data_IF_126817181036
#
_entry.id   IF_126817181036
#
_cell.length_a   1.000
_cell.length_b   1.000
_cell.length_c   1.000
_cell.angle_alpha   90.00
_cell.angle_beta   90.00
_cell.angle_gamma   90.00
#
_symmetry.space_group_name_H-M   'P 1'
#
loop_
_entity.id
_entity.type
_entity.pdbx_description
1 polymer ?
#
# COMPACT_ATOMS: atom_id res chain seq x y z
N UNK A 1 -11.94 -9.47 -18.06
CA UNK A 1 -11.69 -9.52 -19.51
C UNK A 1 -10.54 -8.57 -19.24
N UNK A 2 -9.20 -8.96 -20.32
CA UNK A 2 -7.56 -8.77 -20.27
C UNK A 2 -7.61 -7.14 -21.06
N UNK A 3 -8.18 -6.72 -21.52
CA UNK A 3 -8.35 -4.87 -22.03
C UNK A 3 -8.28 -4.69 -20.58
N UNK A 4 -9.29 -4.69 -19.77
CA UNK A 4 -9.78 -3.96 -18.58
C UNK A 4 -8.69 -4.26 -17.61
N UNK A 5 -8.21 -4.99 -17.98
CA UNK A 5 -6.83 -5.47 -16.48
C UNK A 5 -5.87 -4.86 -16.79
N UNK A 6 -5.29 -4.89 -18.15
CA UNK A 6 -4.21 -3.82 -18.97
C UNK A 6 -4.65 -2.26 -18.39
N UNK A 7 -6.26 -1.90 -19.23
CA UNK A 7 -5.78 -0.96 -18.26
C UNK A 7 -6.80 -0.14 -17.17
N UNK A 8 -6.76 -1.01 -16.59
CA UNK A 8 -6.45 -0.47 -15.04
C UNK A 8 -5.03 -0.48 -14.48
N UNK A 9 -4.25 -1.85 -14.79
CA UNK A 9 -2.82 -1.26 -14.79
C UNK A 9 -1.85 -0.07 -15.24
N UNK A 10 -2.20 0.79 -16.31
CA UNK A 10 -2.19 1.47 -16.70
C UNK A 10 -2.58 2.96 -16.27
N UNK A 11 -3.40 3.16 -16.50
CA UNK A 11 -4.52 4.11 -15.88
C UNK A 11 -4.29 4.39 -13.63
N UNK A 12 -4.69 3.14 -13.40
CA UNK A 12 -4.49 3.12 -11.91
C UNK A 12 -2.78 2.98 -11.28
N UNK A 13 -2.45 2.21 -11.86
CA UNK A 13 -1.23 1.95 -10.63
C UNK A 13 0.16 2.33 -11.43
N UNK A 14 0.35 2.33 -12.37
CA UNK A 14 1.31 2.68 -13.15
C UNK A 14 1.20 4.83 -13.53
N UNK A 15 0.21 5.41 -13.21
CA UNK A 15 0.12 6.85 -13.18
C UNK A 15 -0.51 7.33 -11.56
N UNK A 16 -0.66 6.46 -11.06
CA UNK A 16 -0.72 7.05 -9.36
C UNK A 16 0.13 6.41 -8.40
N UNK A 17 0.51 7.45 -7.25
CA UNK A 17 1.48 7.32 -6.18
C UNK A 17 1.09 5.63 -5.66
N UNK A 18 2.51 5.14 -6.02
CA UNK A 18 2.34 3.89 -5.20
C UNK A 18 3.54 4.21 -4.41
N UNK A 19 3.32 3.64 -2.68
CA UNK A 19 4.07 3.79 -2.00
C UNK A 19 5.24 2.12 -1.89
N UNK A 20 6.59 2.50 -1.98
CA UNK A 20 7.49 1.39 -1.75
C UNK A 20 8.21 1.61 -0.45
N UNK A 21 8.64 2.08 0.53
CA UNK A 21 8.77 1.64 1.89
C UNK A 21 9.19 3.29 2.36
N UNK A 22 9.23 3.22 3.88
CA UNK A 22 9.84 4.09 4.32
C UNK A 22 11.50 4.83 4.38
N UNK A 23 11.57 5.76 4.42
CA UNK A 23 13.22 6.30 4.57
C UNK A 23 14.33 5.85 5.48
N UNK A 24 13.26 5.30 6.64
CA UNK A 24 14.28 4.44 7.40
C UNK A 24 14.34 2.91 7.16
N UNK A 25 13.80 2.47 6.39
CA UNK A 25 14.15 1.03 5.67
C UNK A 25 15.30 0.95 4.89
N UNK A 26 15.90 1.87 4.29
CA UNK A 26 16.87 2.48 3.99
C UNK A 26 18.10 3.50 4.44
N UNK A 27 18.17 3.79 5.77
CA UNK A 27 19.12 4.87 6.55
C UNK A 27 20.22 4.96 5.86
N UNK A 28 20.99 4.15 5.39
CA UNK A 28 22.51 4.26 5.04
C UNK A 28 22.71 4.76 3.51
N UNK A 29 24.00 5.50 2.82
CA UNK A 29 24.16 5.12 1.88
C UNK A 29 24.56 3.99 1.30
N UNK A 30 24.27 3.87 0.17
CA UNK A 30 23.96 2.75 -0.47
C UNK A 30 22.69 1.66 -0.39
N UNK A 31 22.26 1.82 0.86
CA UNK A 31 21.11 0.56 0.75
C UNK A 31 19.67 1.47 0.28
N UNK A 32 19.34 0.10 -0.10
CA UNK A 32 18.28 0.46 -1.01
C UNK A 32 16.90 -0.63 -1.26
N UNK A 33 15.34 -0.17 -1.45
CA UNK A 33 14.77 -1.41 -1.99
C UNK A 33 14.14 -1.49 -3.34
N UNK A 34 14.21 -3.16 -3.40
CA UNK A 34 13.55 -2.85 -4.96
C UNK A 34 11.99 -2.75 -4.57
N UNK A 35 10.98 -3.11 -5.96
CA UNK A 35 9.62 -3.29 -6.00
C UNK A 35 9.42 -3.93 -7.29
N UNK A 36 8.76 -4.62 -7.21
CA UNK A 36 8.60 -5.80 -8.57
C UNK A 36 6.89 -6.52 -8.80
N UNK A 37 6.19 -5.14 -8.76
CA UNK A 37 4.89 -5.69 -9.72
C UNK A 37 4.24 -5.03 -10.58
N UNK A 38 2.89 -5.70 -10.99
CA UNK A 38 2.48 -4.93 -12.10
C UNK A 38 3.00 -4.75 -13.51
N UNK A 39 4.34 -5.56 -13.55
CA UNK A 39 4.99 -5.71 -14.75
C UNK A 39 5.94 -4.38 -14.80
N UNK A 40 6.10 -3.93 -13.39
CA UNK A 40 6.85 -2.76 -13.56
C UNK A 40 8.03 -2.88 -12.43
N UNK A 41 8.93 -2.40 -12.43
CA UNK A 41 9.93 -2.40 -11.50
C UNK A 41 11.06 -0.71 -11.28
N UNK A 42 10.89 -1.08 -9.33
CA UNK A 42 11.28 0.64 -9.41
C UNK A 42 12.44 -0.33 -8.42
N UNK A 43 13.62 0.66 -8.18
CA UNK A 43 14.90 0.65 -7.08
C UNK A 43 14.24 2.03 -6.54
N UNK A 44 14.39 1.81 -5.16
CA UNK A 44 15.02 3.27 -4.53
C UNK A 44 15.98 2.85 -3.82
N UNK A 45 16.79 4.12 -3.71
CA UNK A 45 18.35 4.12 -3.18
C UNK A 45 18.76 5.34 -2.32
N UNK A 46 19.76 5.22 -1.36
CA UNK A 46 20.09 6.48 -0.76
C UNK A 46 21.38 6.38 -1.42
N UNK A 47 21.59 7.72 -1.74
CA UNK A 47 23.03 8.24 -2.97
C UNK A 47 23.95 8.40 -1.43
N UNK A 48 25.21 8.61 -2.23
CA UNK A 48 26.55 8.85 -1.13
C UNK A 48 26.45 10.36 -0.14
N UNK A 49 25.23 11.31 -1.14
CA UNK A 49 25.37 12.48 -0.43
C UNK A 49 23.66 12.68 0.02
N UNK A 50 23.25 11.57 0.89
CA UNK A 50 22.05 11.24 1.89
C UNK A 50 20.68 11.93 0.99
N UNK A 51 20.70 11.84 -0.17
CA UNK A 51 19.17 11.90 -1.11
C UNK A 51 19.18 10.64 -1.33
N UNK A 52 17.85 10.43 -1.15
CA UNK A 52 17.02 9.35 -1.84
C UNK A 52 16.67 9.96 -3.36
N UNK A 53 16.93 8.82 -3.74
CA UNK A 53 16.63 8.78 -5.55
C UNK A 53 15.87 7.18 -6.07
N UNK A 54 14.74 7.67 -6.73
CA UNK A 54 14.15 6.43 -7.36
C UNK A 54 14.32 6.17 -8.57
N UNK A 55 14.38 5.13 -9.39
CA UNK A 55 14.97 4.58 -10.89
C UNK A 55 13.75 3.35 -11.25
N UNK A 56 13.74 3.34 -12.55
CA UNK A 56 13.20 1.70 -13.14
C UNK A 56 14.26 0.72 -12.46
N UNK A 57 14.34 -0.39 -12.03
CA UNK A 57 15.50 -1.25 -11.80
C UNK A 57 15.78 -1.60 -13.34
N UNK A 58 16.27 -0.86 -14.36
CA UNK A 58 16.46 -1.02 -15.79
C UNK A 58 17.61 -0.32 -16.36
N UNK A 59 18.51 -1.44 -16.84
CA UNK A 59 19.79 -1.34 -17.38
C UNK A 59 19.93 -0.77 -18.92
N UNK A 60 19.95 0.77 -18.93
CA UNK A 60 19.95 0.87 -20.66
C UNK A 60 20.57 0.21 -21.63
N UNK A 61 21.31 -0.65 -21.43
CA UNK A 61 22.14 -1.62 -22.60
C UNK A 61 20.53 -2.21 -23.19
N UNK A 62 20.10 -3.21 -22.24
CA UNK A 62 19.23 -4.39 -22.96
C UNK A 62 17.84 -4.78 -22.25
N UNK A 63 17.75 -4.01 -20.90
CA UNK A 63 16.84 -3.40 -20.12
C UNK A 63 16.55 -4.87 -19.44
N UNK A 64 17.97 -5.44 -18.92
CA UNK A 64 17.99 -6.27 -17.52
C UNK A 64 17.61 -5.30 -15.96
N UNK A 65 17.67 -6.36 -15.27
CA UNK A 65 17.63 -5.37 -13.62
C UNK A 65 18.56 -5.19 -13.70
N UNK A 66 19.30 -3.94 -12.73
CA UNK A 66 20.23 -3.78 -12.66
C UNK A 66 21.06 -4.64 -11.16
N UNK A 67 19.99 -4.78 -9.96
CA UNK A 67 20.05 -5.45 -8.63
C UNK A 67 18.26 -6.35 -8.93
N UNK A 68 18.81 -7.60 -8.67
CA UNK A 68 18.26 -8.40 -8.78
C UNK A 68 17.53 -8.88 -7.26
N UNK A 69 18.39 -8.25 -5.88
CA UNK A 69 17.81 -8.80 -4.30
C UNK A 69 16.67 -7.64 -3.97
N UNK A 70 15.72 -7.93 -2.99
CA UNK A 70 14.39 -7.30 -2.94
C UNK A 70 15.03 -5.65 -2.04
N UNK A 71 16.23 -6.16 -0.96
CA UNK A 71 16.74 -5.19 -0.40
C UNK A 71 17.82 -5.50 -0.07
N UNK A 72 19.09 -4.58 0.40
CA UNK A 72 20.77 -4.49 0.21
C UNK A 72 20.80 -3.34 0.48
N UNK A 73 22.64 -3.06 0.54
CA UNK A 73 23.29 -2.13 0.09
C UNK A 73 24.69 -2.39 -0.86
N UNK A 74 24.57 -1.34 -1.71
CA UNK A 74 25.20 -1.07 -2.83
C UNK A 74 26.43 -0.17 -2.39
N UNK A 75 27.73 -0.70 -1.90
CA UNK A 75 28.74 -0.11 -1.47
C UNK A 75 29.25 1.59 -2.51
N UNK A 76 29.19 0.48 -3.24
CA UNK A 76 29.38 2.82 -4.24
C UNK A 76 29.17 2.13 -5.25
N UNK A 77 28.43 1.48 -6.24
CA UNK A 77 28.02 1.01 -7.68
C UNK A 77 26.87 0.59 -7.34
N UNK A 78 25.91 0.36 -8.31
CA UNK A 78 25.19 -0.32 -9.31
C UNK A 78 25.67 -1.09 -10.36
N UNK A 79 25.68 -2.18 -10.22
CA UNK A 79 26.20 -3.12 -11.13
C UNK A 79 25.60 -3.96 -11.95
N UNK A 80 25.14 -3.67 -13.21
CA UNK A 80 24.07 -4.82 -13.98
C UNK A 80 24.99 -6.27 -14.19
N UNK A 81 24.33 -7.34 -13.49
CA UNK A 81 24.45 -8.75 -13.84
C UNK A 81 24.78 -9.03 -15.41
N UNK A 82 24.19 -8.63 -16.35
CA UNK A 82 24.37 -9.28 -17.21
C UNK A 82 25.44 -8.91 -18.30
N UNK A 83 25.82 -7.22 -18.06
CA UNK A 83 27.53 -7.08 -19.22
C UNK A 83 27.78 -6.21 -18.59
N UNK A 84 28.02 -6.16 -17.02
CA UNK A 84 28.93 -5.30 -16.39
C UNK A 84 28.77 -3.71 -16.60
N UNK A 85 27.74 -3.45 -16.87
CA UNK A 85 27.03 -1.95 -17.22
C UNK A 85 27.19 -1.46 -15.94
N UNK A 86 27.79 -0.25 -15.02
CA UNK A 86 27.91 0.11 -13.83
C UNK A 86 27.31 1.79 -13.66
N UNK A 87 26.55 1.46 -12.68
CA UNK A 87 26.10 3.06 -12.71
C UNK A 87 26.48 3.82 -11.09
N UNK A 88 26.59 4.86 -10.80
CA UNK A 88 26.90 5.56 -10.19
C UNK A 88 25.60 5.44 -8.79
N UNK A 89 25.44 5.74 -7.60
CA UNK A 89 24.20 5.61 -6.33
C UNK A 89 23.48 6.77 -7.08
N UNK A 90 23.87 8.07 -7.69
CA UNK A 90 22.86 8.67 -8.29
C UNK A 90 22.24 8.87 -9.53
N UNK A 91 22.61 7.69 -10.61
CA UNK A 91 21.79 6.55 -11.40
C UNK A 91 22.50 7.20 -12.19
N UNK A 92 23.70 7.81 -13.07
CA UNK A 92 24.82 8.31 -14.03
C UNK A 92 25.37 7.05 -14.31
N UNK A 93 25.45 7.00 -15.59
CA UNK A 93 26.28 6.04 -16.03
C UNK A 93 27.72 6.27 -16.08
N UNK A 94 28.21 4.93 -14.78
CA UNK A 94 30.21 4.95 -14.43
C UNK A 94 30.95 4.96 -15.51
N UNK A 95 30.12 3.22 -16.62
CA UNK A 95 31.14 3.40 -17.43
C UNK A 95 30.35 1.54 -17.75
N UNK A 96 30.74 1.28 -19.51
CA UNK A 96 30.31 -0.43 -19.74
C UNK A 96 31.32 -0.99 -19.83
N UNK A 97 31.33 -2.33 -19.55
CA UNK A 97 32.25 -3.33 -19.76
C UNK A 97 32.86 -3.33 -21.60
N UNK A 98 34.02 -3.64 -21.78
CA UNK A 98 34.25 -3.21 -23.05
C UNK A 98 34.42 -1.93 -23.98
N UNK A 99 34.76 -0.43 -23.23
CA UNK A 99 34.35 0.52 -23.60
C UNK A 99 34.50 0.90 -25.18
N UNK A 100 36.16 0.50 -25.54
CA UNK A 100 36.35 0.71 -26.65
C UNK A 100 35.43 0.11 -27.99
N UNK A 101 34.54 -1.23 -27.93
CA UNK A 101 33.48 -1.00 -28.60
C UNK A 101 32.18 -0.75 -28.78
N UNK A 102 32.02 0.32 -28.14
CA UNK A 102 30.58 1.03 -27.62
C UNK A 102 31.01 2.77 -28.45
N UNK A 103 30.05 3.55 -28.70
CA UNK A 103 30.36 4.28 -28.99
C UNK A 103 31.35 5.26 -27.67
N UNK A 104 30.72 6.77 -27.96
CA UNK A 104 30.95 7.57 -26.45
C UNK A 104 29.46 7.48 -26.19
N UNK A 105 29.30 6.95 -24.82
CA UNK A 105 28.47 6.88 -24.26
C UNK A 105 28.46 8.33 -23.12
N UNK A 106 27.24 9.19 -22.92
CA UNK A 106 26.55 10.63 -22.35
C UNK A 106 26.48 9.62 -20.77
N UNK A 107 26.92 9.96 -19.85
CA UNK A 107 26.47 9.42 -17.94
C UNK A 107 25.19 9.86 -18.11
N UNK A 108 24.90 10.83 -18.39
CA UNK A 108 23.33 10.76 -17.79
C UNK A 108 22.16 10.60 -19.03
N UNK A 109 22.54 10.74 -20.32
CA UNK A 109 21.66 10.09 -21.38
C UNK A 109 21.55 8.41 -20.90
N UNK A 110 22.96 8.05 -21.14
CA UNK A 110 22.47 6.23 -20.64
C UNK A 110 22.57 5.22 -18.95
N UNK A 111 22.26 7.45 -18.28
CA UNK A 111 22.03 6.43 -16.66
C UNK A 111 20.55 6.08 -16.35
N UNK A 112 20.32 5.31 -15.56
CA UNK A 112 19.09 4.76 -14.99
C UNK A 112 18.21 5.51 -15.50
N UNK A 113 16.94 5.26 -16.00
CA UNK A 113 15.82 6.18 -15.62
C UNK A 113 15.17 6.33 -15.01
N UNK A 114 15.01 7.51 -14.46
CA UNK A 114 14.56 8.18 -13.29
C UNK A 114 12.93 8.26 -12.85
N UNK A 115 12.61 7.96 -12.00
CA UNK A 115 11.23 7.74 -11.70
C UNK A 115 10.75 8.68 -11.07
N UNK A 116 9.39 9.59 -11.08
CA UNK A 116 8.69 10.45 -10.38
C UNK A 116 8.86 9.93 -9.19
N UNK A 117 8.92 10.72 -7.92
CA UNK A 117 9.19 10.21 -6.47
C UNK A 117 8.72 11.78 -5.51
N UNK A 118 7.95 11.27 -4.52
CA UNK A 118 7.64 11.92 -3.40
C UNK A 118 7.68 11.42 -2.07
N UNK A 119 7.55 12.22 -1.01
CA UNK A 119 8.23 11.62 0.33
C UNK A 119 7.42 12.47 1.18
N UNK A 120 6.40 11.58 1.67
CA UNK A 120 5.51 12.01 2.49
C UNK A 120 5.66 11.08 3.83
N UNK A 121 5.83 12.27 5.05
CA UNK A 121 6.22 11.92 6.42
C UNK A 121 7.09 10.58 6.29
N UNK A 122 8.19 10.64 5.99
CA UNK A 122 9.40 9.63 5.47
C UNK A 122 8.92 8.23 4.89
N UNK A 123 7.44 8.31 4.76
CA UNK A 123 7.11 7.26 3.49
C UNK A 123 7.49 7.58 1.75
N UNK A 124 8.31 6.80 1.40
CA UNK A 124 8.56 6.76 -0.19
C UNK A 124 7.47 6.34 -1.52
N UNK A 125 6.78 7.51 -1.88
CA UNK A 125 5.97 7.47 -3.00
C UNK A 125 7.10 7.52 -4.28
N UNK A 126 6.35 6.44 -5.26
CA UNK A 126 6.61 6.79 -6.69
C UNK A 126 5.89 6.73 -7.83
N UNK A 127 5.99 6.95 -9.17
CA UNK A 127 5.07 7.08 -9.84
C UNK A 127 5.60 6.61 -11.24
N UNK A 128 5.39 5.82 -11.76
CA UNK A 128 5.81 5.02 -13.39
C UNK A 128 5.76 5.72 -14.30
N UNK A 129 4.25 5.83 -14.74
CA UNK A 129 4.21 7.20 -15.65
C UNK A 129 3.72 8.34 -15.51
N UNK A 130 3.86 9.36 -15.92
CA UNK A 130 3.23 10.67 -15.82
C UNK A 130 1.32 11.17 -15.35
N UNK A 131 1.17 10.84 -14.79
CA UNK A 131 -0.57 10.94 -14.15
C UNK A 131 -1.63 12.14 -13.87
N UNK A 132 -2.88 12.11 -13.77
CA UNK A 132 -3.40 13.15 -13.32
C UNK A 132 -3.21 13.66 -11.70
N UNK A 133 -2.93 13.07 -10.56
CA UNK A 133 -2.75 12.99 -9.43
C UNK A 133 -1.77 14.26 -9.12
N UNK A 134 -2.34 15.04 -8.69
CA UNK A 134 -1.23 16.34 -8.25
C UNK A 134 -0.58 15.65 -7.11
N UNK A 135 0.62 16.79 -6.63
CA UNK A 135 1.52 16.35 -5.74
C UNK A 135 1.59 15.37 -4.30
N UNK A 136 2.10 14.32 -4.10
CA UNK A 136 1.07 13.76 -2.91
C UNK A 136 1.14 14.48 -1.77
N UNK A 137 1.93 15.21 -1.42
CA UNK A 137 1.40 16.25 -0.48
C UNK A 137 0.10 17.24 -0.36
N UNK A 138 -0.12 17.61 -1.54
CA UNK A 138 -0.98 18.08 -1.94
C UNK A 138 -2.62 17.48 -1.65
N UNK A 139 -2.10 16.06 -1.99
CA UNK A 139 -3.25 14.93 -1.75
C UNK A 139 -3.34 14.70 -0.37
N UNK A 140 -2.29 14.62 0.48
CA UNK A 140 -2.33 13.98 1.98
C UNK A 140 -2.49 15.27 3.06
N UNK A 141 -2.40 16.78 2.38
CA UNK A 141 -1.88 17.78 3.78
C UNK A 141 -3.45 17.84 4.79
N UNK A 142 -4.62 17.49 4.26
CA UNK A 142 -5.80 17.50 5.07
C UNK A 142 -5.30 16.68 6.40
N UNK A 143 -4.40 15.30 6.10
CA UNK A 143 -4.56 14.61 7.19
C UNK A 143 -3.15 15.01 8.08
N UNK A 144 -2.09 16.11 7.80
CA UNK A 144 -1.08 16.06 8.27
C UNK A 144 -1.06 16.93 10.01
N UNK A 145 -2.13 17.44 10.28
CA UNK A 145 -2.48 18.15 11.24
C UNK A 145 -2.72 16.37 12.63
N UNK A 146 -3.67 15.88 11.81
CA UNK A 146 -4.21 14.69 13.08
C UNK A 146 -2.37 13.58 13.29
N UNK A 147 -2.02 13.48 11.87
CA UNK A 147 -0.94 12.32 11.67
C UNK A 147 0.25 13.27 12.55
N UNK A 148 0.84 14.28 12.38
CA UNK A 148 1.65 15.28 13.73
C UNK A 148 2.17 14.51 14.62
N UNK A 149 1.02 14.10 15.19
CA UNK A 149 1.23 13.52 16.79
C UNK A 149 2.02 11.61 16.67
N UNK A 150 1.47 11.25 15.64
CA UNK A 150 2.14 10.08 14.96
C UNK A 150 3.80 10.11 14.77
N UNK A 151 4.41 11.04 14.58
CA UNK A 151 5.66 11.78 14.32
C UNK A 151 6.48 10.29 13.34
N UNK A 152 5.57 10.29 12.61
CA UNK A 152 5.60 9.21 11.17
C UNK A 152 7.06 9.14 10.83
N UNK A 153 7.73 10.25 10.44
CA UNK A 153 8.95 10.47 9.98
C UNK A 153 10.21 9.58 10.73
N UNK A 154 9.63 9.27 12.11
CA UNK A 154 10.82 8.87 12.90
C UNK A 154 10.31 7.07 13.48
N UNK A 155 9.55 7.03 12.23
CA UNK A 155 9.35 5.46 12.95
C UNK A 155 10.72 4.19 12.10
N UNK A 156 10.72 3.53 12.79
CA UNK A 156 11.64 2.20 12.24
C UNK A 156 10.54 1.05 11.98
N UNK A 157 11.17 0.47 10.62
CA UNK A 157 11.07 -0.95 10.75
C UNK A 157 10.98 -1.91 11.63
N UNK A 158 10.06 -3.21 11.39
CA UNK A 158 10.05 -4.07 13.05
C UNK A 158 11.16 -4.96 12.57
N UNK A 159 11.91 -5.20 11.74
CA UNK A 159 12.66 -5.71 11.14
C UNK A 159 12.58 -6.93 10.64
N UNK A 160 11.05 -7.57 10.60
CA UNK A 160 10.72 -8.66 9.45
C UNK A 160 10.67 -8.24 7.99
N UNK A 161 10.42 -6.87 7.59
CA UNK A 161 10.73 -6.85 5.76
C UNK A 161 9.09 -6.31 5.69
N UNK A 162 9.07 -6.29 4.79
CA UNK A 162 7.81 -6.16 3.96
C UNK A 162 7.25 -7.99 3.73
N UNK A 163 5.95 -8.07 3.88
CA UNK A 163 5.07 -9.21 4.03
C UNK A 163 4.26 -8.69 2.37
N UNK A 164 3.92 -10.04 1.97
CA UNK A 164 2.87 -10.08 0.55
C UNK A 164 2.28 -11.61 0.94
N UNK A 165 0.92 -11.21 0.70
CA UNK A 165 -0.17 -13.00 0.41
C UNK A 165 -0.76 -12.48 -0.82
N UNK A 166 -1.05 -13.84 -0.98
CA UNK A 166 -1.59 -14.28 -2.37
C UNK A 166 -3.16 -14.42 -2.20
N UNK A 167 -4.00 -13.49 -3.01
CA UNK A 167 -5.46 -13.57 -2.48
C UNK A 167 -5.82 -13.98 -3.79
N UNK A 168 -6.45 -15.13 -3.93
CA UNK A 168 -7.66 -15.51 -5.09
C UNK A 168 -9.09 -14.98 -4.96
N UNK A 169 -8.74 -13.68 -5.79
CA UNK A 169 -10.12 -12.91 -6.00
C UNK A 169 -9.61 -11.42 -6.55
N UNK A 170 -10.40 -10.84 -7.14
CA UNK A 170 -9.83 -9.42 -7.86
C UNK A 170 -9.85 -8.48 -6.95
N UNK A 171 -8.59 -7.35 -6.85
CA UNK A 171 -8.07 -6.49 -6.18
C UNK A 171 -9.55 -5.63 -5.92
N UNK A 172 -10.38 -5.79 -6.70
CA UNK A 172 -11.40 -4.47 -6.30
C UNK A 172 -12.56 -5.70 -5.37
N UNK A 173 -12.33 -6.57 -5.25
CA UNK A 173 -13.10 -7.42 -4.29
C UNK A 173 -12.46 -7.44 -2.97
N UNK A 174 -11.14 -6.87 -2.97
CA UNK A 174 -10.15 -6.98 -1.93
C UNK A 174 -10.44 -5.47 -0.93
N UNK A 175 -10.05 -4.90 -1.90
CA UNK A 175 -10.29 -3.35 -1.69
C UNK A 175 -11.85 -3.16 -0.78
N UNK A 176 -12.77 -3.18 -1.54
CA UNK A 176 -14.32 -3.65 -1.18
C UNK A 176 -14.39 -3.68 0.22
N UNK A 177 -13.66 -4.79 0.47
CA UNK A 177 -13.83 -5.11 2.05
C UNK A 177 -13.50 -4.15 3.53
N UNK A 178 -12.38 -3.14 2.99
CA UNK A 178 -11.71 -2.47 3.34
C UNK A 178 -12.34 -0.79 3.09
N UNK A 179 -13.30 -0.46 2.83
CA UNK A 179 -13.87 0.64 2.20
C UNK A 179 -15.56 0.35 3.23
N UNK A 180 -15.76 -0.31 4.13
CA UNK A 180 -17.15 -0.08 4.75
C UNK A 180 -16.42 -1.17 6.35
N UNK A 181 -17.40 -0.57 7.45
CA UNK A 181 -16.79 -1.05 8.53
C UNK A 181 -18.43 -2.02 8.84
N UNK A 182 -19.53 -2.08 8.32
CA UNK A 182 -21.05 -3.08 8.12
C UNK A 182 -20.53 -4.49 8.58
N UNK A 183 -19.76 -5.14 7.74
CA UNK A 183 -19.61 -6.59 7.89
C UNK A 183 -18.74 -6.73 9.64
N UNK A 184 -18.06 -5.85 10.15
CA UNK A 184 -16.81 -5.90 11.54
C UNK A 184 -17.47 -6.56 12.13
N UNK A 185 -19.31 -6.35 12.76
CA UNK A 185 -19.58 -6.81 13.91
C UNK A 185 -19.94 -8.55 13.65
N UNK A 186 -19.88 -8.57 12.33
CA UNK A 186 -20.40 -10.31 12.17
C UNK A 186 -19.18 -11.33 11.78
N UNK A 187 -18.13 -10.35 11.20
CA UNK A 187 -17.16 -10.82 10.45
C UNK A 187 -15.99 -11.31 11.25
N UNK A 188 -15.95 -9.85 12.65
CA UNK A 188 -14.13 -10.39 12.76
C UNK A 188 -14.67 -10.12 14.23
N UNK A 189 -14.84 -10.94 15.00
CA UNK A 189 -15.13 -11.35 16.59
C UNK A 189 -13.78 -9.98 17.40
N UNK A 190 -12.64 -10.30 17.12
CA UNK A 190 -11.69 -9.65 17.24
C UNK A 190 -12.06 -7.85 17.63
N UNK A 191 -12.31 -7.40 16.49
CA UNK A 191 -12.51 -6.04 15.97
C UNK A 191 -13.55 -5.64 16.80
N UNK A 192 -14.67 -5.97 16.80
CA UNK A 192 -15.93 -6.10 17.48
C UNK A 192 -15.82 -6.23 18.85
N UNK A 193 -14.97 -7.18 19.64
CA UNK A 193 -14.88 -7.24 21.10
C UNK A 193 -13.64 -5.62 21.61
N UNK A 194 -13.14 -5.28 20.51
CA UNK A 194 -12.06 -4.25 20.69
C UNK A 194 -12.93 -2.63 20.55
N UNK A 195 -13.75 -2.18 19.30
CA UNK A 195 -14.54 -1.67 19.13
C UNK A 195 -16.13 -1.02 19.44
N UNK A 196 -16.83 -2.31 19.22
CA UNK A 196 -17.98 -2.50 19.37
C UNK A 196 -18.64 -1.99 18.64
N UNK A 197 -19.74 -1.08 19.02
CA UNK A 197 -20.03 -0.38 17.34
C UNK A 197 -19.56 0.97 17.21
N UNK A 198 -18.11 1.41 17.90
CA UNK A 198 -17.66 2.64 17.11
C UNK A 198 -16.65 2.61 16.25
N UNK A 199 -16.82 1.99 15.22
CA UNK A 199 -15.93 1.90 14.08
C UNK A 199 -17.11 2.97 12.94
N UNK A 200 -16.36 3.95 12.29
CA UNK A 200 -16.82 5.08 11.42
C UNK A 200 -16.05 5.26 10.48
N UNK A 201 -16.62 5.35 9.13
CA UNK A 201 -16.28 5.34 7.65
C UNK A 201 -16.38 7.45 7.09
N UNK A 202 -15.27 7.25 6.85
CA UNK A 202 -15.44 8.79 6.35
C UNK A 202 -14.41 8.83 4.76
N UNK A 203 -15.33 8.59 3.67
CA UNK A 203 -15.46 8.85 2.35
C UNK A 203 -14.45 10.42 2.52
N UNK A 204 -13.38 10.65 1.60
CA UNK A 204 -13.39 12.12 1.38
C UNK A 204 -12.98 12.44 -0.10
N UNK A 205 -13.09 13.38 -0.25
CA UNK A 205 -13.70 13.53 -1.84
C UNK A 205 -11.99 13.47 -2.75
N UNK A 206 -11.77 12.61 -3.62
CA UNK A 206 -10.13 12.97 -4.44
C UNK A 206 -9.74 11.12 -3.95
N UNK A 207 -10.71 10.87 -3.54
CA UNK A 207 -10.12 8.83 -3.87
C UNK A 207 -9.89 9.25 -2.19
N UNK A 208 -9.70 9.44 -0.99
CA UNK A 208 -9.27 9.48 0.22
C UNK A 208 -10.35 9.21 1.11
N UNK A 209 -10.18 8.16 1.81
CA UNK A 209 -11.43 7.71 2.95
C UNK A 209 -10.47 7.87 4.72
N UNK A 210 -11.14 8.05 5.42
CA UNK A 210 -10.52 8.01 6.66
C UNK A 210 -11.50 6.83 7.47
N UNK A 211 -11.54 6.32 8.60
CA UNK A 211 -11.90 5.25 9.17
C UNK A 211 -11.28 4.87 10.78
N UNK A 212 -12.53 5.19 11.46
CA UNK A 212 -12.10 5.04 12.80
C UNK A 212 -12.53 4.13 13.77
N UNK A 213 -11.88 3.13 14.35
CA UNK A 213 -12.04 2.00 15.10
C UNK A 213 -11.92 2.47 16.93
N UNK A 214 -12.82 3.62 17.29
CA UNK A 214 -12.86 3.70 19.02
C UNK A 214 -12.68 2.51 19.60
N UNK A 215 -12.06 2.36 20.65
CA UNK A 215 -12.64 1.32 21.85
C UNK A 215 -13.34 1.56 22.31
N UNK A 216 -14.46 0.12 22.63
CA UNK A 216 -15.47 0.27 23.34
C UNK A 216 -14.90 0.30 25.33
N UNK A 217 -15.49 0.53 26.06
CA UNK A 217 -15.31 0.85 27.69
C UNK A 217 -15.12 -0.52 28.27
N UNK A 218 -16.10 -1.98 27.87
CA UNK A 218 -15.22 -3.17 28.29
C UNK A 218 -14.00 -3.37 28.16
N UNK A 219 -14.44 -4.94 28.89
CA UNK A 219 -12.32 -5.34 29.25
C UNK A 219 -12.24 -5.97 28.07
N UNK A 220 -13.33 -6.32 27.50
CA UNK A 220 -12.79 -7.46 25.98
C UNK A 220 -12.91 -8.93 26.60
N UNK A 221 -13.79 -9.81 25.92
CA UNK A 221 -13.54 -10.91 26.07
C UNK A 221 -12.37 -11.62 25.38
N UNK A 222 -12.42 -11.75 23.80
CA UNK A 222 -11.13 -12.33 23.48
C UNK A 222 -9.94 -12.15 24.29
N UNK A 223 -8.88 -12.89 24.32
CA UNK A 223 -7.56 -13.02 25.22
C UNK A 223 -6.40 -11.99 24.66
N UNK A 224 -6.77 -11.65 23.10
CA UNK A 224 -6.01 -11.06 22.39
C UNK A 224 -6.29 -9.44 22.71
N UNK A 225 -7.66 -9.50 22.74
CA UNK A 225 -8.18 -7.84 22.88
C UNK A 225 -8.39 -7.64 24.39
N UNK A 226 -8.54 -8.60 25.43
CA UNK A 226 -8.58 -8.15 26.98
C UNK A 226 -7.28 -7.74 27.22
N UNK A 227 -5.85 -8.43 26.60
CA UNK A 227 -5.05 -7.93 26.58
C UNK A 227 -4.53 -6.61 26.61
N UNK A 228 -4.73 -6.66 25.22
CA UNK A 228 -4.30 -5.82 24.67
C UNK A 228 -4.89 -4.38 25.00
N UNK A 229 -6.44 -4.00 25.41
CA UNK A 229 -6.59 -2.96 26.23
C UNK A 229 -6.08 -2.66 27.19
N UNK A 230 -5.20 -3.92 28.51
CA UNK A 230 -4.93 -3.74 29.74
C UNK A 230 -3.64 -3.58 29.69
N UNK A 231 -3.03 -3.64 28.41
CA UNK A 231 -1.30 -3.47 28.78
C UNK A 231 -0.84 -2.28 27.69
N UNK A 232 -2.23 -1.74 26.80
CA UNK A 232 -2.07 -0.91 25.69
C UNK A 232 -0.80 -0.02 26.46
N UNK A 233 -0.01 0.42 25.86
CA UNK A 233 1.46 1.77 26.12
C UNK A 233 1.07 2.37 24.66
N UNK A 234 0.58 3.69 24.84
CA UNK A 234 0.24 3.99 23.77
C UNK A 234 1.19 5.03 23.63
N UNK A 235 1.62 5.38 22.30
CA UNK A 235 2.75 6.73 21.88
C UNK A 235 2.40 8.43 23.16
N UNK A 236 3.27 8.76 23.62
CA UNK A 236 2.94 9.50 24.34
C UNK A 236 2.50 10.92 23.99
N UNK A 237 2.71 11.26 22.43
CA UNK A 237 2.53 12.55 22.00
C UNK A 237 1.01 12.44 21.34
N UNK A 238 0.45 11.58 21.14
CA UNK A 238 -0.62 11.04 20.99
C UNK A 238 -1.67 11.69 22.04
N UNK A 239 -3.07 12.06 21.53
CA UNK A 239 -4.34 12.77 22.21
C UNK A 239 -5.29 11.34 22.95
N UNK A 240 -5.47 11.96 23.52
CA UNK A 240 -6.49 10.97 24.31
C UNK A 240 -7.81 10.14 23.59
N UNK A 241 -8.01 10.81 22.32
CA UNK A 241 -8.42 10.20 21.28
C UNK A 241 -7.82 8.82 20.52
N UNK A 242 -6.91 9.45 19.99
CA UNK A 242 -5.73 8.76 19.56
C UNK A 242 -5.17 7.72 20.27
N UNK A 243 -4.88 8.06 21.75
CA UNK A 243 -4.06 6.86 22.58
C UNK A 243 -5.09 5.48 22.44
N UNK A 244 -6.61 5.56 22.22
CA UNK A 244 -7.82 4.76 22.04
C UNK A 244 -8.13 4.26 21.14
N UNK A 245 -7.84 5.02 19.76
CA UNK A 245 -8.37 4.02 18.78
C UNK A 245 -7.49 3.47 17.65
N UNK A 246 -8.15 2.92 16.21
CA UNK A 246 -6.94 3.02 15.25
C UNK A 246 -7.72 3.41 14.34
N UNK A 247 -6.66 4.63 13.63
CA UNK A 247 -6.96 5.06 12.64
C UNK A 247 -6.81 4.48 11.39
N UNK A 248 -7.73 4.35 10.43
CA UNK A 248 -6.73 4.16 8.85
C UNK A 248 -7.59 5.55 8.01
N UNK A 249 -6.17 5.03 6.88
CA UNK A 249 -6.35 6.71 6.21
C UNK A 249 -5.79 5.57 4.62
N UNK A 250 -7.29 5.00 3.65
CA UNK A 250 -7.17 4.93 2.33
C UNK A 250 -6.65 5.82 1.33
N UNK A 251 -6.01 6.05 0.71
CA UNK A 251 -5.42 6.53 -0.69
C UNK A 251 -5.58 5.75 -2.05
N UNK A 252 -6.50 6.25 -2.84
CA UNK A 252 -6.71 5.46 -4.22
C UNK A 252 -5.57 5.40 -4.79
N UNK A 253 -5.36 4.26 -5.64
CA UNK A 253 -6.45 3.45 -5.62
C UNK A 253 -6.14 2.11 -4.72
N UNK A 254 -5.08 2.09 -3.98
CA UNK A 254 -4.94 0.34 -3.41
C UNK A 254 -4.52 0.37 -1.91
N UNK A 255 -4.38 1.93 -1.72
CA UNK A 255 -3.04 2.27 -0.10
C UNK A 255 -3.67 2.53 1.16
N UNK A 256 -3.82 1.76 2.17
CA UNK A 256 -4.35 2.06 3.39
C UNK A 256 -2.67 1.91 4.27
N UNK A 257 -2.90 3.07 5.47
CA UNK A 257 -2.25 3.15 6.34
C UNK A 257 -3.61 2.89 7.55
N UNK A 258 -2.78 1.96 8.45
CA UNK A 258 -3.08 1.65 9.75
C UNK A 258 -2.53 2.31 10.71
N UNK A 259 -2.92 3.28 11.76
CA UNK A 259 -1.98 4.36 12.83
C UNK A 259 -2.55 3.83 14.11
N UNK A 260 -2.18 3.28 15.00
CA UNK A 260 -2.23 2.76 15.83
C UNK A 260 -1.61 3.02 17.01
N UNK A 261 -1.58 3.41 18.49
CA UNK A 261 -1.46 3.94 19.26
C UNK A 261 -0.04 3.55 19.75
N UNK A 262 0.54 1.98 18.92
CA UNK A 262 1.43 1.36 19.61
C UNK A 262 2.19 1.03 18.26
N UNK A 263 1.85 1.37 16.91
CA UNK A 263 3.01 0.63 15.74
C UNK A 263 2.09 1.84 14.82
N UNK A 264 3.22 1.47 13.42
CA UNK A 264 1.92 1.91 12.46
C UNK A 264 2.49 0.85 11.16
N UNK A 265 1.26 0.41 10.08
CA UNK A 265 1.11 -0.27 9.18
C UNK A 265 0.90 0.46 7.88
N UNK A 266 1.12 -0.39 6.50
CA UNK A 266 0.49 0.31 5.53
C UNK A 266 0.15 -1.60 4.55
N UNK A 267 -0.86 -1.27 4.13
CA UNK A 267 -1.13 -2.41 2.85
C UNK A 267 -1.27 -1.83 1.85
N UNK A 268 -1.47 -2.93 0.63
CA UNK A 268 -1.86 -2.13 -0.89
C UNK A 268 -2.08 -3.35 -1.52
N UNK A 269 -3.16 -3.30 -2.38
CA UNK A 269 -3.47 -4.22 -3.33
C UNK A 269 -2.93 -4.29 -4.59
N UNK A 270 -2.70 -5.48 -5.22
CA UNK A 270 -2.06 -5.11 -6.61
C UNK A 270 -2.48 -6.68 -7.39
N UNK A 271 -3.42 -6.05 -8.69
CA UNK A 271 -3.54 -7.31 -9.23
C UNK A 271 -2.92 -8.35 -10.00
N UNK A 272 -2.58 -8.93 -10.00
CA UNK A 272 -1.35 -10.13 -11.01
C UNK A 272 -2.08 -10.91 -11.85
N UNK A 273 -3.54 -11.32 -11.62
CA UNK A 273 -4.36 -11.48 -12.61
C UNK A 273 -5.39 -11.21 -12.36
N UNK A 274 -6.76 -11.38 -13.16
CA UNK A 274 -7.66 -11.08 -13.06
C UNK A 274 -8.95 -11.53 -12.19
N UNK A 275 -8.38 -12.73 -11.32
CA UNK A 275 -8.65 -12.98 -10.44
C UNK A 275 -7.81 -13.38 -9.39
N UNK A 276 -6.76 -12.95 -9.31
CA UNK A 276 -5.46 -13.23 -7.92
C UNK A 276 -4.64 -11.50 -7.81
N UNK A 277 -4.84 -11.35 -7.15
CA UNK A 277 -4.53 -10.33 -6.40
C UNK A 277 -3.02 -10.59 -4.98
N UNK A 278 -1.98 -9.83 -4.98
CA UNK A 278 -1.10 -9.93 -4.11
C UNK A 278 -1.61 -8.59 -3.08
N UNK A 279 -1.70 -8.76 -2.13
CA UNK A 279 -1.55 -7.86 -0.86
C UNK A 279 0.17 -7.56 -0.38
N UNK A 280 0.61 -6.46 -0.02
CA UNK A 280 1.81 -6.17 0.12
C UNK A 280 1.15 -5.36 1.14
N UNK A 281 2.47 -5.47 2.15
CA UNK A 281 2.69 -4.47 3.52
C UNK A 281 3.85 -4.42 3.92
N UNK A 282 3.69 -3.48 4.80
CA UNK A 282 4.85 -3.18 5.51
C UNK A 282 4.64 -2.77 7.66
N UNK A 283 5.15 -3.53 8.40
CA UNK A 283 4.82 -2.92 9.76
C UNK A 283 6.04 -2.01 10.39
N UNK A 284 5.64 -0.83 11.00
CA UNK A 284 6.56 0.00 11.61
C UNK A 284 6.58 0.04 13.16
N UNK A 285 7.13 0.19 14.31
CA UNK A 285 7.55 0.57 15.19
C UNK A 285 7.33 2.24 15.94
N UNK A 286 6.86 2.97 16.66
CA UNK A 286 7.88 3.98 17.29
C UNK A 286 9.49 3.94 17.48
N UNK A 287 9.96 4.80 17.46
CA UNK A 287 11.48 5.09 17.73
C UNK A 287 11.76 5.11 19.20
N UNK A 288 10.76 5.18 20.19
CA UNK A 288 11.05 5.48 21.31
C UNK A 288 10.25 3.86 22.08
N UNK A 289 9.81 2.82 21.15
CA UNK A 289 9.56 1.15 21.39
C UNK A 289 10.31 1.01 22.74
N UNK A 290 8.94 0.78 23.99
CA UNK A 290 9.62 0.60 25.11
C UNK A 290 9.24 -1.86 25.10
N UNK A 291 9.76 -1.99 26.39
CA UNK A 291 9.27 -3.25 26.39
C UNK A 291 7.92 -3.40 26.60
N UNK A 292 7.27 -2.65 27.14
CA UNK A 292 5.52 -2.28 27.31
C UNK A 292 4.58 -2.24 25.63
N UNK A 293 5.15 -1.10 24.94
CA UNK A 293 4.58 -0.89 23.79
C UNK A 293 5.10 -1.91 22.85
N UNK A 294 6.39 -2.62 22.57
CA UNK A 294 6.57 -3.81 22.46
C UNK A 294 5.34 -5.34 23.06
N UNK A 295 4.67 -5.27 23.56
CA UNK A 295 3.78 -6.39 23.92
C UNK A 295 2.41 -5.64 23.35
N UNK A 296 2.06 -4.65 23.58
CA UNK A 296 1.04 -3.86 23.01
C UNK A 296 1.25 -3.95 21.57
N UNK A 297 2.11 -4.19 20.71
CA UNK A 297 2.14 -3.96 19.09
C UNK A 297 2.19 -5.73 18.98
N UNK A 298 2.62 -6.76 19.67
CA UNK A 298 2.07 -7.90 19.38
C UNK A 298 0.97 -8.35 19.46
N UNK A 299 0.34 -7.37 20.10
CA UNK A 299 -1.04 -8.10 20.36
C UNK A 299 -1.89 -7.36 19.24
N UNK A 300 -2.05 -6.20 18.87
CA UNK A 300 -2.36 -5.67 17.97
C UNK A 300 -2.17 -5.79 16.64
N UNK A 301 -0.73 -6.30 16.32
CA UNK A 301 -0.54 -7.27 15.45
C UNK A 301 -1.47 -8.46 15.41
N UNK A 302 -1.39 -9.03 16.51
CA UNK A 302 -1.98 -10.40 16.90
C UNK A 302 -3.66 -10.43 15.98
N UNK A 303 -4.11 -8.99 16.47
CA UNK A 303 -5.85 -9.10 16.26
C UNK A 303 -5.63 -8.66 14.95
N UNK A 304 -4.83 -8.03 14.48
CA UNK A 304 -4.61 -7.41 12.60
C UNK A 304 -4.64 -9.46 11.73
N UNK A 305 -3.61 -9.80 12.12
CA UNK A 305 -3.68 -11.33 11.62
C UNK A 305 -4.88 -12.09 11.88
N UNK A 306 -5.45 -12.05 12.52
CA UNK A 306 -6.85 -12.84 12.91
C UNK A 306 -8.10 -12.10 11.66
N UNK A 307 -8.14 -11.20 11.66
CA UNK A 307 -9.07 -10.17 11.17
C UNK A 307 -8.99 -10.47 9.37
N UNK A 308 -7.39 -10.31 9.48
CA UNK A 308 -6.84 -10.30 7.57
C UNK A 308 -7.63 -11.97 7.24
N UNK A 309 -7.51 -12.60 7.88
CA UNK A 309 -7.99 -14.41 8.02
C UNK A 309 -9.10 -14.31 7.79
N UNK A 310 -9.96 -13.95 8.46
CA UNK A 310 -11.17 -13.75 8.45
C UNK A 310 -12.11 -13.21 7.10
N UNK A 311 -11.33 -12.33 6.70
CA UNK A 311 -11.40 -11.10 5.34
C UNK A 311 -11.56 -12.11 4.26
N UNK A 312 -10.18 -12.56 3.92
CA UNK A 312 -9.90 -13.82 2.83
C UNK A 312 -10.97 -14.74 2.53
N UNK A 313 -11.33 -15.57 3.55
CA UNK A 313 -12.35 -16.04 3.00
C UNK A 313 -13.93 -15.67 2.26
N UNK A 314 -13.90 -14.42 2.97
CA UNK A 314 -15.46 -13.73 2.86
C UNK A 314 -15.08 -13.16 1.03
N UNK A 315 -13.52 -12.67 1.05
CA UNK A 315 -13.67 -12.21 -0.34
C UNK A 315 -13.85 -12.99 -1.22
N UNK A 316 -13.14 -14.39 -0.94
CA UNK A 316 -13.04 -15.70 -1.93
C UNK A 316 -14.40 -15.79 -1.98
N UNK A 317 -15.26 -15.97 -1.46
CA UNK A 317 -16.80 -16.04 -1.42
C UNK A 317 -17.21 -15.42 -2.35
N UNK A 318 -16.75 -13.96 -1.93
CA UNK A 318 -17.70 -12.68 -2.95
C UNK A 318 -17.30 -12.58 -4.08
N UNK A 319 -15.90 -12.75 -4.20
CA UNK A 319 -15.81 -13.65 -5.81
C UNK A 319 -15.92 -14.64 -6.59
N UNK A 320 -16.54 -15.99 -5.72
CA UNK A 320 -16.64 -16.50 -6.36
C UNK A 320 -18.47 -16.47 -6.95
N UNK A 321 -19.16 -15.50 -6.27
CA UNK A 321 -20.44 -15.57 -6.36
C UNK A 321 -20.47 -14.55 -7.44
N UNK A 322 -19.96 -13.78 -8.08
CA UNK A 322 -19.61 -13.15 -9.42
C UNK A 322 -19.69 -13.74 -10.79
N UNK A 323 -19.41 -15.53 -10.60
CA UNK A 323 -19.41 -16.66 -11.30
C UNK A 323 -20.84 -17.11 -11.41
N UNK A 324 -21.57 -17.06 -10.53
CA UNK A 324 -23.25 -18.16 -10.24
C UNK A 324 -24.26 -17.37 -11.13
N UNK A 325 -25.00 -17.76 -11.58
CA UNK A 325 -25.74 -17.57 -12.71
C UNK A 325 -27.32 -16.93 -12.11
N UNK A 326 -27.07 -17.19 -10.19
CA UNK A 326 -28.09 -16.38 -9.74
C UNK A 326 -27.83 -14.94 -9.61
N UNK A 327 -26.54 -14.33 -9.32
CA UNK A 327 -25.78 -13.42 -8.82
C UNK A 327 -26.06 -12.22 -9.99
N UNK A 328 -27.25 -11.24 -9.33
CA UNK A 328 -28.14 -10.13 -9.88
C UNK A 328 -27.11 -8.98 -9.93
N UNK A 329 -25.81 -8.90 -8.73
CA UNK A 329 -25.46 -7.51 -8.38
C UNK A 329 -25.80 -7.41 -7.12
N UNK A 330 -24.87 -6.27 -6.44
CA UNK A 330 -24.87 -5.79 -5.22
C UNK A 330 -26.12 -4.60 -4.93
N UNK A 331 -26.78 -4.76 -3.74
CA UNK A 331 -27.39 -4.33 -2.96
C UNK A 331 -26.57 -3.40 -1.57
N UNK A 332 -25.94 -1.85 -2.06
CA UNK A 332 -25.27 -1.57 -0.79
C UNK A 332 -26.16 -0.86 -0.02
N UNK A 333 -25.97 -0.89 1.40
CA UNK A 333 -26.91 -0.41 2.64
C UNK A 333 -25.72 1.04 2.73
N UNK A 334 -27.16 2.02 3.62
CA UNK A 334 -26.77 3.46 3.62
C UNK A 334 -25.21 3.04 4.55
N UNK A 335 -24.73 2.01 5.45
CA UNK A 335 -23.36 2.21 6.06
C UNK A 335 -22.54 1.72 5.18
N UNK A 336 -22.32 1.06 3.91
CA UNK A 336 -21.40 1.29 2.63
C UNK A 336 -21.29 1.99 1.72
N UNK A 337 -21.36 3.15 2.64
CA UNK A 337 -20.96 4.32 1.39
C UNK A 337 -19.63 4.74 0.59
N UNK A 338 -18.77 4.12 2.10
CA UNK A 338 -17.14 4.11 1.79
C UNK A 338 -16.39 3.32 -0.18
N UNK A 339 -17.72 2.01 0.30
CA UNK A 339 -17.75 0.96 -1.29
C UNK A 339 -18.31 1.57 -2.37
N UNK A 340 -19.49 2.57 -1.98
CA UNK A 340 -19.76 3.13 -3.28
C UNK A 340 -18.65 4.18 -3.67
N UNK A 341 -18.32 5.48 -2.66
CA UNK A 341 -17.18 6.36 -3.05
C UNK A 341 -16.43 6.23 -3.40
N UNK A 342 -15.50 5.12 -3.78
CA UNK A 342 -14.66 4.17 -3.95
C UNK A 342 -14.86 3.90 -5.84
N UNK A 343 -16.56 3.32 -5.86
CA UNK A 343 -16.60 2.73 -7.07
C UNK A 343 -16.76 4.22 -7.95
N UNK A 344 -17.33 5.30 -7.16
CA UNK A 344 -17.60 6.59 -8.06
C UNK A 344 -16.74 7.19 -8.42
N UNK A 345 -15.27 7.09 -7.57
CA UNK A 345 -13.81 7.52 -7.97
C UNK A 345 -13.33 6.62 -9.29
N UNK A 346 -13.63 5.03 -9.16
CA UNK A 346 -13.40 4.24 -10.15
C UNK A 346 -14.06 4.84 -11.42
N UNK A 347 -15.21 5.08 -11.44
CA UNK A 347 -16.04 5.50 -12.79
C UNK A 347 -15.16 6.72 -13.49
N UNK A 348 -14.83 7.64 -12.70
CA UNK A 348 -14.06 8.36 -13.52
C UNK A 348 -13.02 8.36 -14.25
N UNK A 349 -12.39 7.39 -13.92
CA UNK A 349 -11.06 6.72 -14.77
C UNK A 349 -11.70 5.10 -15.93
N UNK A 350 -12.42 5.53 -15.44
CA UNK A 350 -13.70 4.19 -16.60
C UNK A 350 -14.97 4.21 -16.82
N UNK A 351 -15.54 5.83 -17.63
CA UNK A 351 -16.52 5.71 -17.62
C UNK A 351 -17.64 4.90 -18.26
N UNK A 352 -16.81 3.55 -19.39
CA UNK A 352 -17.73 2.70 -19.57
C UNK A 352 -18.50 1.74 -18.10
N UNK A 353 -17.98 1.80 -16.95
CA UNK A 353 -18.59 1.61 -15.66
C UNK A 353 -19.59 1.86 -15.51
N UNK A 354 -20.10 3.39 -16.23
CA UNK A 354 -21.46 4.08 -15.81
C UNK A 354 -22.73 3.63 -17.16
N UNK A 355 -21.87 2.88 -18.10
CA UNK A 355 -22.87 2.80 -19.38
C UNK A 355 -24.04 2.08 -18.72
N UNK A 356 -25.02 1.86 -19.92
CA UNK A 356 -25.91 0.90 -19.55
C UNK A 356 -25.83 -0.34 -19.55
N UNK A 357 -26.39 -1.38 -18.76
CA UNK A 357 -25.97 -2.60 -18.41
C UNK A 357 -26.26 -2.99 -20.01
N UNK A 358 -25.11 -4.09 -20.28
CA UNK A 358 -25.51 -4.97 -21.48
C UNK A 358 -26.56 -6.01 -21.60
N UNK A 359 -27.29 -6.13 -22.38
CA UNK A 359 -28.48 -7.25 -22.69
C UNK A 359 -28.07 -8.54 -22.26
N UNK A 360 -27.03 -8.81 -21.94
CA UNK A 360 -26.27 -10.03 -21.14
C UNK A 360 -25.77 -9.37 -20.05
N UNK A 361 -26.68 -9.12 -18.93
CA UNK A 361 -26.21 -8.46 -17.85
C UNK A 361 -25.20 -9.18 -16.73
N UNK A 362 -24.26 -10.28 -17.53
CA UNK A 362 -23.31 -10.72 -16.57
C UNK A 362 -21.75 -9.87 -17.24
N UNK A 363 -21.93 -8.96 -18.29
CA UNK A 363 -20.62 -8.34 -18.71
C UNK A 363 -20.11 -7.13 -17.87
N UNK A 364 -21.34 -6.73 -17.39
CA UNK A 364 -21.10 -5.25 -16.70
C UNK A 364 -20.82 -5.62 -15.02
N UNK A 365 -21.74 -6.71 -14.83
CA UNK A 365 -21.23 -7.33 -13.39
C UNK A 365 -19.92 -7.95 -13.15
N UNK A 366 -19.31 -8.14 -14.08
CA UNK A 366 -17.99 -8.31 -14.01
C UNK A 366 -16.76 -7.29 -14.28
N UNK A 367 -17.38 -5.82 -15.09
CA UNK A 367 -17.00 -4.68 -15.01
C UNK A 367 -16.84 -4.14 -13.54
N UNK A 368 -17.90 -4.19 -12.77
CA UNK A 368 -18.42 -3.50 -11.67
C UNK A 368 -17.70 -4.21 -10.45
N UNK A 369 -17.44 -5.13 -10.66
CA UNK A 369 -16.66 -6.32 -9.66
C UNK A 369 -15.43 -7.00 -10.17
N UNK A 370 -14.67 -6.71 -11.44
CA UNK A 370 -13.71 -7.12 -11.72
C UNK A 370 -12.48 -5.92 -11.75
#
# INVERSE_FOLDING_TARGET
NNEMFEAEKDLLFRRHWQLICHSNDIPNAGDFITWNLIGERALVIRGKDGKIRAFHNLCKHRGSRVIADDAGTCKATITCPFHGWTYNLDGTLRGASRPSSLPKLDPVEYGLPPLEMDIWNGFIFVRFQPGPQPALSDILKKFDNEVSQYELFDLEPTGDGFWTEEIDANWKCVRDVDNEGYHVPMAHPGLYDLFGQNYYDEPIAGGLSRSVGSFNSGDGRLWSVRNYKKLLHAKDSLDDTHQKCWLYIGVFPNLVFGLYPDSVIFYQEYPVENGKTIQRGGNYKYAEENREMKVSRYLSMRIDRLTSKEDEQLIKWSWEAAFSSAYEGVLLSDLEYGVKAYHDTLREYFPVLSGPEPERGRLLLSLIHI
#
